data_IF_831160442142
#
_entry.id   IF_831160442142
#
_cell.length_a   1.000
_cell.length_b   1.000
_cell.length_c   1.000
_cell.angle_alpha   90.00
_cell.angle_beta   90.00
_cell.angle_gamma   90.00
#
_symmetry.space_group_name_H-M   'P 1'
#
loop_
_entity.id
_entity.type
_entity.pdbx_description
1 polymer ?
#
# COMPACT_ATOMS: atom_id res chain seq x y z
N UNK A 1 6.19 -12.14 -16.73
CA UNK A 1 4.95 -11.34 -17.17
C UNK A 1 5.51 -9.62 -17.82
N UNK A 2 6.32 -9.20 -18.94
CA UNK A 2 7.12 -8.16 -18.95
C UNK A 2 5.97 -7.15 -19.03
N UNK A 3 6.44 -5.86 -18.16
CA UNK A 3 5.44 -4.41 -17.89
C UNK A 3 5.80 -3.82 -19.65
N UNK A 4 4.64 -3.26 -19.61
CA UNK A 4 3.83 -2.44 -20.51
C UNK A 4 5.04 -1.28 -20.35
N UNK A 5 4.93 -0.52 -21.56
CA UNK A 5 5.96 0.65 -21.70
C UNK A 5 4.61 1.75 -20.82
N UNK A 6 3.51 2.16 -20.49
CA UNK A 6 2.94 2.95 -19.52
C UNK A 6 3.52 2.29 -18.01
N UNK A 7 3.80 1.07 -17.63
CA UNK A 7 3.77 0.48 -16.52
C UNK A 7 4.99 1.08 -15.90
N UNK A 8 6.04 1.34 -16.63
CA UNK A 8 7.41 1.43 -16.88
C UNK A 8 7.44 2.57 -16.56
N UNK A 9 6.93 3.38 -17.52
CA UNK A 9 6.80 5.26 -17.10
C UNK A 9 6.65 5.23 -15.77
N UNK A 10 5.15 4.89 -15.63
CA UNK A 10 4.50 5.31 -14.11
C UNK A 10 5.52 5.19 -13.10
N UNK A 11 6.34 4.02 -13.29
CA UNK A 11 7.43 3.83 -11.93
C UNK A 11 8.42 5.08 -12.19
N UNK A 12 8.91 5.40 -13.05
CA UNK A 12 9.70 6.24 -13.24
C UNK A 12 9.83 7.70 -12.85
N UNK A 13 8.48 8.09 -13.23
CA UNK A 13 7.43 8.87 -13.05
C UNK A 13 7.46 9.30 -11.09
N UNK A 14 7.24 8.11 -10.53
CA UNK A 14 6.63 8.01 -9.26
C UNK A 14 7.81 8.56 -8.29
N UNK A 15 9.82 8.05 -8.94
CA UNK A 15 10.54 8.10 -8.34
C UNK A 15 11.08 9.58 -8.72
N UNK A 16 11.07 9.71 -10.25
CA UNK A 16 10.97 11.48 -10.14
C UNK A 16 10.62 12.20 -9.59
N UNK A 17 9.21 11.94 -8.70
CA UNK A 17 8.06 12.32 -7.95
C UNK A 17 9.15 12.74 -6.20
N UNK A 18 9.98 11.46 -6.17
CA UNK A 18 10.61 11.13 -4.62
C UNK A 18 9.68 10.26 -4.07
N UNK A 19 8.88 9.41 -4.69
CA UNK A 19 8.23 8.24 -4.21
C UNK A 19 9.45 6.93 -3.79
N UNK A 20 9.28 6.25 -2.89
CA UNK A 20 9.28 5.05 -2.84
C UNK A 20 9.32 4.31 -3.55
N UNK A 21 10.21 3.86 -4.56
CA UNK A 21 10.04 2.41 -5.09
C UNK A 21 11.02 1.65 -4.59
N UNK A 22 10.43 0.02 -5.07
CA UNK A 22 11.02 -0.76 -4.48
C UNK A 22 11.97 -2.22 -6.37
N UNK A 23 12.92 -2.44 -6.08
CA UNK A 23 13.46 -3.45 -7.22
C UNK A 23 13.88 -4.92 -6.64
N UNK A 24 13.26 -5.57 -7.75
CA UNK A 24 13.57 -6.92 -7.83
C UNK A 24 14.30 -7.77 -8.95
N UNK A 25 14.92 -9.03 -8.02
CA UNK A 25 15.86 -9.40 -9.41
C UNK A 25 14.51 -10.53 -10.22
N UNK A 26 14.83 -10.33 -11.44
CA UNK A 26 13.30 -10.98 -12.14
C UNK A 26 13.69 -12.65 -11.95
N UNK A 27 14.47 -13.31 -11.57
CA UNK A 27 14.41 -14.59 -11.13
C UNK A 27 14.62 -14.59 -9.59
N UNK A 28 14.63 -13.93 -9.02
CA UNK A 28 14.92 -13.84 -7.09
C UNK A 28 14.00 -13.32 -6.15
N UNK A 29 12.85 -12.54 -6.78
CA UNK A 29 11.53 -12.03 -6.21
C UNK A 29 11.69 -11.45 -5.09
N UNK A 30 12.95 -11.16 -4.40
CA UNK A 30 12.51 -10.38 -3.57
C UNK A 30 12.90 -8.80 -3.58
N UNK A 31 11.68 -8.43 -2.86
CA UNK A 31 11.58 -6.78 -3.09
C UNK A 31 12.19 -5.88 -2.56
N UNK A 32 13.59 -4.86 -2.81
CA UNK A 32 14.17 -4.48 -1.76
C UNK A 32 13.63 -2.70 -2.42
N UNK A 33 14.08 -1.81 -1.28
CA UNK A 33 14.23 -0.45 -1.26
C UNK A 33 15.29 0.19 -2.63
N UNK A 34 15.04 0.55 -3.60
CA UNK A 34 16.09 1.77 -4.52
C UNK A 34 15.84 3.05 -4.81
N UNK A 35 16.41 3.55 -4.32
CA UNK A 35 16.91 4.55 -4.07
C UNK A 35 17.40 5.65 -5.20
N UNK A 36 18.32 4.75 -6.31
CA UNK A 36 18.88 5.23 -7.25
C UNK A 36 18.91 4.04 -8.57
N UNK A 37 18.23 3.59 -9.43
CA UNK A 37 17.63 2.72 -9.96
C UNK A 37 18.36 2.66 -11.24
N UNK A 38 18.80 1.76 -11.88
CA UNK A 38 19.67 1.58 -13.02
C UNK A 38 18.62 1.50 -14.30
N UNK A 39 17.34 1.36 -14.26
CA UNK A 39 16.67 1.01 -15.06
C UNK A 39 16.69 -0.22 -15.89
N UNK A 40 17.71 -0.83 -15.60
CA UNK A 40 17.76 -2.39 -16.77
C UNK A 40 16.24 -3.06 -16.30
N UNK A 41 15.51 -2.70 -17.02
CA UNK A 41 14.37 -3.46 -17.19
C UNK A 41 14.66 -5.27 -17.71
N UNK A 42 15.33 -5.34 -18.00
CA UNK A 42 15.85 -6.88 -18.24
C UNK A 42 16.33 -7.21 -17.34
N UNK A 43 17.18 -7.14 -16.18
CA UNK A 43 17.27 -7.77 -15.12
C UNK A 43 16.54 -7.50 -14.66
N UNK A 44 16.00 -6.69 -14.12
CA UNK A 44 15.27 -6.44 -12.78
C UNK A 44 13.82 -6.07 -13.12
N UNK A 45 12.67 -6.01 -12.29
CA UNK A 45 11.50 -4.85 -12.04
C UNK A 45 11.22 -4.14 -11.02
N UNK A 46 10.80 -3.48 -11.06
CA UNK A 46 10.67 -2.03 -10.53
C UNK A 46 8.55 -2.06 -10.46
N UNK A 47 8.75 -1.25 -9.27
CA UNK A 47 7.34 -0.88 -8.45
C UNK A 47 7.58 -0.01 -7.56
N UNK A 48 6.25 1.09 -7.55
CA UNK A 48 6.01 1.90 -6.51
C UNK A 48 5.69 0.91 -5.09
N UNK A 49 6.68 1.13 -3.87
CA UNK A 49 6.88 0.54 -2.73
C UNK A 49 5.08 0.59 -2.14
N UNK A 50 4.32 -0.75 -2.26
CA UNK A 50 2.57 -0.63 -2.05
C UNK A 50 2.99 0.48 -0.31
N UNK A 51 1.53 0.96 -0.31
CA UNK A 51 1.29 1.62 0.81
C UNK A 51 0.39 0.90 1.73
N UNK A 52 0.80 0.43 2.84
CA UNK A 52 -0.43 -0.02 3.54
C UNK A 52 -1.74 0.44 3.42
N UNK A 53 -2.83 -0.91 3.47
CA UNK A 53 -3.85 -0.18 3.47
C UNK A 53 -4.61 0.30 4.79
N UNK A 54 -5.37 1.57 5.02
CA UNK A 54 -5.92 1.85 5.78
C UNK A 54 -7.23 2.01 6.11
N UNK A 55 -7.95 1.37 7.02
CA UNK A 55 -9.11 1.52 7.62
C UNK A 55 -9.54 1.98 8.69
N UNK A 56 -10.76 2.58 9.13
CA UNK A 56 -11.04 2.61 10.52
C UNK A 56 -11.96 1.86 10.94
N UNK A 57 -12.20 1.24 12.06
CA UNK A 57 -12.62 0.12 12.35
C UNK A 57 -13.85 0.62 13.82
N UNK A 58 -14.83 0.46 14.08
CA UNK A 58 -15.77 0.01 15.44
C UNK A 58 -15.74 -1.54 15.43
N UNK A 59 -15.61 -1.37 16.63
CA UNK A 59 -15.10 -2.64 17.00
C UNK A 59 -16.05 -3.13 18.26
N UNK A 60 -17.52 -3.63 18.21
CA UNK A 60 -18.46 -4.29 18.97
C UNK A 60 -18.10 -5.73 19.88
N UNK A 61 -19.21 -6.04 20.52
CA UNK A 61 -18.52 -7.46 21.42
C UNK A 61 -19.16 -8.78 20.59
N UNK A 62 -19.22 -8.46 19.08
CA UNK A 62 -19.50 -9.82 18.50
C UNK A 62 -18.97 -9.36 16.87
N UNK A 63 -19.22 -7.90 16.28
CA UNK A 63 -18.68 -7.98 15.31
C UNK A 63 -17.89 -6.50 15.37
N UNK A 64 -17.19 -6.21 14.00
CA UNK A 64 -16.68 -5.17 13.35
C UNK A 64 -16.35 -4.59 12.06
N UNK A 65 -17.15 -3.11 12.36
CA UNK A 65 -17.51 -2.60 11.16
C UNK A 65 -16.13 -1.87 10.56
N UNK A 66 -15.92 -2.14 9.28
CA UNK A 66 -14.65 -1.15 8.65
C UNK A 66 -15.35 0.22 7.95
N UNK A 67 -14.49 1.24 7.96
CA UNK A 67 -14.96 2.30 7.02
C UNK A 67 -13.47 2.53 6.71
N UNK A 68 -13.96 3.65 5.31
CA UNK A 68 -12.68 4.00 4.59
C UNK A 68 -11.91 5.15 5.23
N UNK A 69 -12.94 6.19 6.15
CA UNK A 69 -12.01 7.14 6.95
C UNK A 69 -12.81 7.75 8.03
N UNK A 70 -11.83 8.43 8.55
CA UNK A 70 -12.58 8.25 10.81
C UNK A 70 -13.59 9.00 10.97
N UNK A 71 -13.82 9.85 9.82
CA UNK A 71 -15.04 10.60 10.18
C UNK A 71 -16.54 9.72 9.77
N UNK A 72 -16.15 8.87 8.97
CA UNK A 72 -17.10 8.10 8.48
C UNK A 72 -17.35 7.10 9.64
N UNK A 73 -16.21 6.49 10.28
CA UNK A 73 -16.09 5.92 11.01
C UNK A 73 -17.22 6.09 12.75
N UNK A 74 -16.88 7.46 12.70
CA UNK A 74 -17.30 8.31 13.98
C UNK A 74 -18.83 8.77 13.83
N UNK A 75 -19.38 8.78 12.34
CA UNK A 75 -20.51 9.27 12.27
C UNK A 75 -21.69 7.96 12.26
N UNK A 76 -20.69 7.14 11.93
CA UNK A 76 -21.42 5.45 11.55
C UNK A 76 -21.48 4.35 13.03
N UNK A 77 -20.96 4.82 14.10
CA UNK A 77 -21.18 4.77 15.74
C UNK A 77 -22.18 3.80 16.24
N UNK A 78 -22.68 2.98 16.33
CA UNK A 78 -24.11 2.03 16.44
C UNK A 78 -23.69 2.58 18.34
N UNK A 79 -25.27 2.03 19.21
CA UNK A 79 -24.95 1.79 19.97
C UNK A 79 -23.73 0.38 21.04
N UNK A 80 -23.23 0.66 21.68
CA UNK A 80 -22.84 -1.01 22.71
C UNK A 80 -21.18 -0.60 22.04
N UNK A 81 -20.86 0.31 20.74
CA UNK A 81 -19.03 0.21 20.75
C UNK A 81 -18.19 0.06 21.46
N UNK A 82 -17.25 -0.83 21.37
CA UNK A 82 -16.77 -1.14 22.64
C UNK A 82 -15.22 -0.30 22.26
N UNK A 83 -14.53 -0.38 20.88
CA UNK A 83 -13.91 1.19 20.61
C UNK A 83 -14.78 1.21 19.12
N UNK A 84 -14.18 3.03 18.90
CA UNK A 84 -14.30 3.51 18.37
C UNK A 84 -13.71 4.16 17.29
N UNK A 85 -13.40 4.27 15.83
CA UNK A 85 -12.81 5.11 14.94
C UNK A 85 -11.21 4.67 15.26
N UNK A 86 -10.98 3.04 15.33
CA UNK A 86 -9.99 2.25 15.56
C UNK A 86 -9.33 2.53 14.25
N UNK A 87 -7.70 3.03 14.02
CA UNK A 87 -7.16 3.12 12.59
C UNK A 87 -6.63 1.41 12.94
N UNK A 88 -6.88 0.98 11.89
CA UNK A 88 -5.89 -0.47 11.79
C UNK A 88 -5.22 0.12 9.67
N UNK A 89 -4.05 -0.26 10.31
CA UNK A 89 -2.72 -0.29 9.30
C UNK A 89 -2.47 -2.01 8.91
N UNK A 90 -3.09 -2.16 7.47
CA UNK A 90 -2.22 -3.14 7.07
C UNK A 90 -0.96 -3.65 6.95
N UNK A 91 -0.16 -4.75 8.14
CA UNK A 91 0.90 -5.41 7.95
C UNK A 91 1.21 -5.55 6.83
N UNK A 92 2.51 -5.02 6.51
CA UNK A 92 3.09 -5.57 4.83
C UNK A 92 4.21 -6.52 5.99
N UNK A 93 4.78 -7.59 4.55
CA UNK A 93 5.74 -8.58 5.49
C UNK A 93 7.36 -8.16 4.67
#
# INVERSE_FOLDING_TARGET
>A
MNKTLVEMIAVMQAAERGELIEVAHQRRGDWVPDSTPSWDWVCYDYRVKPQPKIIWVNEYSRDSVAHLTEDDAKAGVGSGAIRTAIKYVEAQD
#
